data_IF_131786595238
#
_entry.id   IF_131786595238
#
_cell.length_a   1.000
_cell.length_b   1.000
_cell.length_c   1.000
_cell.angle_alpha   90.00
_cell.angle_beta   90.00
_cell.angle_gamma   90.00
#
_symmetry.space_group_name_H-M   'P 1'
#
loop_
_entity.id
_entity.type
_entity.pdbx_description
1 polymer ?
#
# COMPACT_ATOMS: atom_id res chain seq x y z
N UNK A 1 -0.14 11.26 -19.11
CA UNK A 1 -0.07 11.36 -17.21
C UNK A 1 -0.75 11.70 -16.36
N UNK A 2 -1.27 10.90 -15.56
CA UNK A 2 -2.99 11.42 -14.97
C UNK A 2 -2.48 11.07 -13.52
N UNK A 3 -2.44 11.77 -12.21
CA UNK A 3 -3.04 11.21 -11.08
C UNK A 3 -3.96 11.71 -10.51
N UNK A 4 -5.28 10.56 -9.78
CA UNK A 4 -6.63 10.72 -9.28
C UNK A 4 -6.84 9.96 -7.97
N UNK A 5 -7.79 10.34 -7.33
CA UNK A 5 -8.44 9.54 -6.12
C UNK A 5 -9.56 9.00 -6.46
N UNK A 6 -9.54 7.65 -5.70
CA UNK A 6 -11.33 6.88 -6.00
C UNK A 6 -11.25 6.59 -4.59
N UNK A 7 -12.73 6.42 -3.96
CA UNK A 7 -12.70 6.40 -3.03
C UNK A 7 -12.14 4.89 -2.32
N UNK A 8 -12.00 4.49 -0.82
CA UNK A 8 -11.64 3.63 -0.41
C UNK A 8 -12.85 2.99 0.06
N UNK A 9 -13.18 1.77 -0.39
CA UNK A 9 -14.33 0.53 0.15
C UNK A 9 -13.35 0.34 1.62
N UNK A 10 -14.52 -0.55 2.56
CA UNK A 10 -14.09 -1.33 3.35
C UNK A 10 -12.76 -1.58 3.24
N UNK A 11 -11.62 -2.23 4.30
CA UNK A 11 -10.77 -2.71 4.02
C UNK A 11 -10.72 -4.27 3.76
N UNK A 12 -10.39 -5.13 3.14
CA UNK A 12 -11.03 -6.39 3.09
C UNK A 12 -12.19 -7.28 2.33
N UNK A 13 -13.23 -6.22 1.99
CA UNK A 13 -14.45 -6.27 1.56
C UNK A 13 -14.32 -6.39 -0.30
N UNK A 14 -15.33 -7.13 -0.44
CA UNK A 14 -15.14 -7.69 -2.08
C UNK A 14 -14.62 -6.45 -2.84
N UNK A 15 -16.09 -5.09 -2.27
CA UNK A 15 -15.90 -3.72 -3.11
C UNK A 15 -14.40 -3.66 -3.00
N UNK A 16 -13.71 -3.37 -2.43
CA UNK A 16 -11.88 -3.47 -2.06
C UNK A 16 -11.16 -4.07 -2.83
N UNK A 17 -11.70 -5.16 -3.02
CA UNK A 17 -10.89 -6.41 -3.48
C UNK A 17 -10.76 -5.93 -5.02
N UNK A 18 -11.82 -5.42 -5.47
CA UNK A 18 -12.11 -5.49 -6.94
C UNK A 18 -12.05 -3.84 -7.51
N UNK A 19 -12.14 -3.19 -6.65
CA UNK A 19 -11.57 -1.80 -6.62
C UNK A 19 -9.44 -1.85 -7.53
N UNK A 20 -9.37 -2.59 -6.47
CA UNK A 20 -7.84 -2.98 -6.70
C UNK A 20 -7.22 -3.75 -7.63
N UNK A 21 -8.19 -4.83 -8.43
CA UNK A 21 -7.84 -5.34 -9.17
C UNK A 21 -8.02 -4.95 -10.78
N UNK A 22 -9.44 -4.36 -10.56
CA UNK A 22 -9.63 -3.70 -12.15
C UNK A 22 -10.49 -2.21 -12.04
N UNK A 23 -10.07 -1.18 -12.83
CA UNK A 23 -11.43 0.07 -13.32
C UNK A 23 -12.75 -0.29 -13.39
N UNK A 24 -13.43 0.49 -13.54
CA UNK A 24 -15.00 0.93 -13.97
C UNK A 24 -14.81 0.01 -15.41
N UNK A 25 -14.10 0.38 -16.37
CA UNK A 25 -13.95 -0.13 -17.51
C UNK A 25 -13.43 -1.72 -17.72
N UNK A 26 -12.91 -2.23 -16.75
CA UNK A 26 -12.44 -3.64 -16.60
C UNK A 26 -10.63 -3.61 -17.20
N UNK A 27 -10.18 -2.60 -16.98
CA UNK A 27 -8.73 -2.57 -17.09
C UNK A 27 -8.07 -2.83 -15.62
N UNK A 28 -7.03 -3.69 -15.64
CA UNK A 28 -6.44 -3.87 -14.67
C UNK A 28 -5.46 -3.01 -14.23
N UNK A 29 -6.01 -3.29 -12.76
CA UNK A 29 -4.72 -2.18 -11.77
C UNK A 29 -3.35 -3.20 -11.06
N UNK A 30 -2.17 -2.19 -11.28
CA UNK A 30 -1.37 -2.73 -10.46
C UNK A 30 -1.31 -2.46 -9.01
N UNK A 31 -1.06 -3.05 -7.90
CA UNK A 31 -1.44 -1.85 -6.46
C UNK A 31 0.00 -1.95 -6.05
N UNK A 32 0.44 -1.04 -4.99
CA UNK A 32 1.45 -0.91 -3.98
C UNK A 32 2.13 -2.42 -3.79
N UNK A 33 1.24 -2.85 -3.30
CA UNK A 33 1.75 -4.32 -2.28
C UNK A 33 2.36 -5.30 -2.93
N UNK A 34 2.17 -5.19 -4.68
CA UNK A 34 2.71 -6.43 -5.34
C UNK A 34 3.91 -5.54 -6.40
N UNK A 35 3.64 -4.64 -5.74
CA UNK A 35 5.37 -3.57 -7.06
C UNK A 35 6.83 -4.67 -6.93
N UNK A 36 6.78 -5.14 -5.53
CA UNK A 36 7.85 -5.88 -5.81
C UNK A 36 7.93 -6.99 -6.62
N UNK A 37 6.61 -7.99 -7.28
CA UNK A 37 6.52 -8.78 -7.83
C UNK A 37 7.13 -8.38 -9.27
N UNK A 38 6.97 -7.65 -9.79
CA UNK A 38 7.29 -6.94 -11.24
C UNK A 38 8.86 -6.93 -11.20
N UNK A 39 9.60 -6.43 -10.02
CA UNK A 39 11.22 -6.60 -9.71
C UNK A 39 11.53 -7.65 -9.25
N UNK A 40 10.78 -8.84 -9.41
CA UNK A 40 11.30 -10.32 -9.18
C UNK A 40 12.17 -9.81 -7.19
N UNK A 41 11.28 -9.25 -7.01
CA UNK A 41 11.50 -8.97 -4.78
C UNK A 41 10.80 -9.54 -4.30
N UNK A 42 9.66 -9.77 -4.94
CA UNK A 42 8.57 -10.21 -3.91
C UNK A 42 8.39 -11.59 -2.83
N UNK A 43 8.71 -11.88 -2.20
CA UNK A 43 9.04 -13.21 -1.30
C UNK A 43 7.85 -14.51 -1.94
N UNK A 44 6.55 -14.15 -1.81
CA UNK A 44 5.42 -14.75 -2.13
C UNK A 44 4.71 -15.15 -3.36
N UNK A 45 5.16 -14.29 -4.19
CA UNK A 45 4.10 -13.88 -5.89
C UNK A 45 5.31 -14.44 -6.45
N UNK A 46 5.15 -14.64 -7.79
CA UNK A 46 5.80 -14.69 -8.87
C UNK A 46 5.04 -13.47 -9.67
N UNK A 47 5.69 -13.12 -11.18
CA UNK A 47 5.07 -12.49 -12.25
C UNK A 47 4.20 -13.30 -13.07
N UNK A 48 4.42 -14.54 -13.08
CA UNK A 48 3.58 -15.59 -13.09
C UNK A 48 2.25 -15.61 -12.51
N UNK A 49 2.05 -15.71 -11.64
CA UNK A 49 1.04 -15.63 -10.65
C UNK A 49 0.28 -14.51 -10.47
N UNK A 50 1.01 -13.00 -10.37
CA UNK A 50 0.49 -11.60 -10.97
C UNK A 50 -0.31 -11.49 -12.48
N UNK A 51 0.28 -12.26 -13.33
CA UNK A 51 -0.27 -12.01 -14.54
C UNK A 51 -1.37 -12.91 -14.69
N UNK A 52 -1.90 -14.05 -14.03
CA UNK A 52 -2.48 -14.57 -13.94
C UNK A 52 -3.95 -14.24 -12.89
N UNK A 53 -3.59 -13.57 -12.31
CA UNK A 53 -4.92 -12.67 -11.73
C UNK A 53 -4.74 -11.34 -12.27
N UNK A 54 -4.42 -10.38 -12.46
CA UNK A 54 -4.63 -9.66 -13.79
C UNK A 54 -5.85 -9.78 -14.80
N UNK A 55 -4.83 -11.04 -15.51
CA UNK A 55 -6.00 -11.52 -16.43
C UNK A 55 -7.42 -12.36 -15.99
N UNK A 56 -7.09 -12.52 -15.19
CA UNK A 56 -8.54 -13.24 -14.45
C UNK A 56 -9.93 -12.75 -15.19
N UNK A 57 -11.20 -13.70 -15.18
CA UNK A 57 -12.37 -12.90 -15.69
C UNK A 57 -12.77 -12.57 -14.24
N UNK A 58 -12.42 -13.20 -12.97
CA UNK A 58 -13.20 -13.04 -11.97
C UNK A 58 -12.42 -12.26 -11.23
N UNK A 59 -13.09 -11.29 -10.48
CA UNK A 59 -12.19 -10.77 -8.72
C UNK A 59 -11.52 -11.94 -8.51
N UNK A 60 -10.72 -11.33 -7.42
CA UNK A 60 -9.91 -11.77 -6.29
C UNK A 60 -10.78 -12.45 -4.75
N UNK A 61 -10.54 -13.43 -4.28
CA UNK A 61 -11.74 -13.93 -3.54
C UNK A 61 -11.00 -13.48 -1.96
N UNK A 62 -11.97 -13.03 -0.73
CA UNK A 62 -11.64 -12.47 0.77
C UNK A 62 -10.59 -13.76 1.09
N UNK A 63 -9.30 -13.45 1.09
CA UNK A 63 -8.32 -14.51 1.50
C UNK A 63 -8.64 -14.16 3.46
N UNK A 64 -8.72 -15.40 4.23
CA UNK A 64 -8.49 -15.49 5.56
C UNK A 64 -7.55 -14.82 6.47
N UNK A 65 -7.40 -13.45 6.88
CA UNK A 65 -5.51 -13.44 7.00
C UNK A 65 -5.42 -14.16 7.66
N UNK A 66 -3.69 -14.19 8.37
CA UNK A 66 -3.03 -15.07 9.08
C UNK A 66 -3.00 -14.41 9.99
N UNK A 67 -2.39 -14.93 11.25
CA UNK A 67 -1.90 -14.09 12.61
C UNK A 67 -1.13 -12.84 12.33
N UNK A 68 -0.04 -13.20 11.63
CA UNK A 68 0.69 -11.90 11.23
C UNK A 68 -0.37 -10.73 10.44
N UNK A 69 -1.08 -11.34 9.54
CA UNK A 69 -1.86 -9.78 8.82
C UNK A 69 -2.92 -9.42 10.24
N UNK A 70 -3.48 -10.66 11.01
CA UNK A 70 -4.73 -9.66 11.95
C UNK A 70 -3.70 -8.76 12.77
N UNK A 71 -2.48 -9.25 13.19
CA UNK A 71 -1.95 -8.43 14.44
C UNK A 71 -1.48 -7.45 13.62
N UNK A 72 -0.92 -6.48 12.33
CA UNK A 72 -0.86 -5.71 11.47
C UNK A 72 -1.69 -4.84 11.69
N UNK A 73 -3.17 -5.55 10.93
CA UNK A 73 -3.99 -4.76 10.98
C UNK A 73 -4.90 -4.02 12.71
N UNK A 74 -4.41 -4.74 13.59
CA UNK A 74 -4.88 -4.47 14.71
C UNK A 74 -4.06 -2.98 15.29
N UNK A 75 -2.93 -3.13 15.35
CA UNK A 75 -2.03 -2.71 15.72
C UNK A 75 -1.92 -1.35 15.35
N UNK A 76 -2.32 -1.25 13.31
CA UNK A 76 -1.71 -0.30 12.49
C UNK A 76 -2.40 1.06 13.18
N UNK A 77 -3.34 1.68 13.86
CA UNK A 77 -4.50 2.53 14.16
C UNK A 77 -3.58 3.59 15.44
N UNK A 78 -2.84 2.35 16.21
CA UNK A 78 -2.51 2.18 17.62
C UNK A 78 -0.86 3.00 17.47
N UNK A 79 -0.34 2.73 15.96
CA UNK A 79 0.96 2.53 15.44
C UNK A 79 1.22 4.05 15.15
N UNK A 80 0.21 4.30 13.87
CA UNK A 80 0.06 5.70 13.66
C UNK A 80 0.13 6.87 14.30
N UNK A 81 -1.19 6.43 15.29
CA UNK A 81 -1.08 7.87 16.93
C UNK A 81 0.25 7.48 17.31
N UNK A 82 0.99 6.79 17.94
CA UNK A 82 2.39 6.38 18.53
C UNK A 82 3.56 7.53 17.74
N UNK A 83 3.20 7.51 16.53
CA UNK A 83 4.18 7.86 15.10
C UNK A 83 3.74 9.76 15.59
N UNK A 84 2.53 9.77 15.38
CA UNK A 84 2.17 11.06 15.22
C UNK A 84 2.63 11.77 16.48
N UNK A 85 2.54 11.47 17.64
CA UNK A 85 2.65 12.04 18.93
C UNK A 85 3.95 12.02 19.34
N UNK A 86 4.46 11.19 18.73
CA UNK A 86 6.35 10.75 19.05
C UNK A 86 6.99 11.90 18.16
N UNK A 87 6.25 12.02 16.72
CA UNK A 87 7.01 12.92 15.79
C UNK A 87 6.67 14.60 15.62
N UNK A 88 5.37 14.55 16.77
CA UNK A 88 4.91 15.93 16.32
C UNK A 88 4.40 16.61 15.45
N UNK A 89 3.74 15.20 14.70
CA UNK A 89 3.21 15.58 13.19
C UNK A 89 1.65 15.06 13.42
N UNK A 90 1.13 15.98 12.51
CA UNK A 90 -0.97 15.40 12.08
C UNK A 90 -0.80 14.37 11.14
N UNK A 91 -0.73 13.16 11.65
CA UNK A 91 -0.83 11.91 10.57
C UNK A 91 -2.80 11.86 10.45
N UNK A 92 -2.60 11.58 9.22
CA UNK A 92 -4.67 11.34 8.98
C UNK A 92 -4.57 10.00 8.38
N UNK A 93 -4.80 9.09 8.10
CA UNK A 93 -5.46 8.25 7.25
C UNK A 93 -6.31 8.27 6.47
N UNK A 94 -5.66 8.41 5.29
CA UNK A 94 -6.97 8.36 4.09
C UNK A 94 -8.16 7.50 3.52
N UNK A 95 -8.76 7.74 3.69
CA UNK A 95 -10.46 7.10 3.10
C UNK A 95 -10.55 6.88 1.82
N UNK A 96 -9.22 7.32 0.91
CA UNK A 96 -9.19 7.61 -0.47
C UNK A 96 -8.24 6.83 -1.16
N UNK A 97 -7.98 5.97 -2.08
CA UNK A 97 -7.33 5.26 -2.96
C UNK A 97 -6.22 6.40 -3.92
N UNK A 98 -4.99 6.27 -4.05
CA UNK A 98 -4.43 6.63 -4.83
C UNK A 98 -4.29 6.31 -6.32
N UNK A 99 -4.35 6.79 -7.33
CA UNK A 99 -4.24 5.94 -8.56
C UNK A 99 -3.51 6.91 -9.57
N UNK A 100 -2.64 6.35 -10.72
CA UNK A 100 -1.61 6.57 -12.00
C UNK A 100 -2.02 6.12 -13.44
N UNK A 101 -2.43 6.92 -13.61
CA UNK A 101 -2.16 6.25 -15.29
C UNK A 101 -1.25 6.81 -16.63
N UNK A 102 -1.05 5.98 -16.90
CA UNK A 102 -0.39 6.87 -17.97
C UNK A 102 0.12 5.42 -19.14
N UNK A 103 0.04 5.74 -20.78
CA UNK A 103 0.34 4.61 -21.34
C UNK A 103 -0.16 3.07 -21.23
N UNK A 104 -1.59 3.24 -20.46
CA UNK A 104 -2.40 2.18 -20.77
C UNK A 104 -1.88 1.38 -19.36
N UNK A 105 -1.17 1.91 -18.50
CA UNK A 105 -0.35 1.46 -17.22
C UNK A 105 -1.12 2.43 -16.43
N UNK A 106 -1.91 1.34 -15.25
CA UNK A 106 -3.02 1.81 -14.14
C UNK A 106 -2.37 1.30 -12.65
N UNK A 107 -1.75 1.71 -12.00
CA UNK A 107 -1.28 2.03 -10.80
C UNK A 107 -2.13 2.24 -10.07
N UNK A 108 -2.50 1.92 -8.52
CA UNK A 108 -3.00 1.76 -7.34
C UNK A 108 -2.20 1.58 -6.62
N UNK A 109 -2.58 2.71 -5.35
CA UNK A 109 -2.16 2.67 -3.62
C UNK A 109 -3.08 3.04 -3.11
N UNK A 110 -3.26 1.93 -1.93
CA UNK A 110 -3.53 2.93 -0.31
C UNK A 110 -1.85 2.71 0.42
N UNK A 111 -2.31 3.80 1.20
CA UNK A 111 -1.54 4.27 2.23
C UNK A 111 -1.64 4.65 3.81
N UNK A 112 -1.08 4.00 4.44
CA UNK A 112 -1.95 3.65 5.77
C UNK A 112 -1.67 4.66 6.66
N UNK A 113 -1.02 6.34 6.28
CA UNK A 113 -1.41 6.97 7.05
C UNK A 113 -0.20 8.53 6.25
N UNK A 114 -0.76 9.67 6.36
CA UNK A 114 -0.52 11.49 5.50
C UNK A 114 -0.17 12.02 6.45
N UNK A 115 0.77 12.93 6.28
CA UNK A 115 1.15 14.11 7.25
C UNK A 115 0.45 15.08 6.29
N UNK A 116 0.13 16.41 7.18
CA UNK A 116 -0.77 17.85 6.18
C UNK A 116 0.77 17.99 6.77
N UNK A 117 1.22 19.00 5.53
CA UNK A 117 2.80 19.69 5.96
C UNK A 117 1.55 20.66 6.24
N UNK A 118 1.86 21.74 7.28
CA UNK A 118 2.11 23.31 7.19
C UNK A 118 2.34 23.77 5.93
N UNK A 119 3.64 23.71 5.28
CA UNK A 119 4.07 24.35 4.52
C UNK A 119 4.24 23.46 2.80
N UNK A 120 3.22 22.17 3.07
CA UNK A 120 3.42 21.92 1.17
C UNK A 120 3.93 20.72 1.05
N UNK A 121 4.77 20.25 2.00
CA UNK A 121 5.15 18.60 1.90
C UNK A 121 4.54 17.91 2.49
N UNK A 122 3.59 17.02 1.57
CA UNK A 122 3.33 15.91 2.13
C UNK A 122 4.16 14.64 2.31
N UNK A 123 4.17 13.58 3.36
CA UNK A 123 5.05 12.80 3.85
C UNK A 123 3.93 11.52 3.95
N UNK A 124 3.80 10.74 3.01
CA UNK A 124 3.98 9.11 3.01
C UNK A 124 4.19 8.60 4.26
N UNK A 125 3.78 7.47 4.95
CA UNK A 125 4.03 7.02 6.23
C UNK A 125 3.30 5.39 6.27
N UNK A 126 4.06 4.59 6.02
CA UNK A 126 3.58 2.73 6.06
C UNK A 126 4.41 2.24 6.63
N UNK A 127 3.60 1.92 7.74
CA UNK A 127 3.63 0.78 8.91
C UNK A 127 3.38 -0.39 8.75
N UNK A 128 4.89 -0.93 9.40
CA UNK A 128 5.22 -2.14 9.26
C UNK A 128 5.25 -3.20 10.78
N UNK A 129 4.76 -4.04 10.56
CA UNK A 129 4.63 -4.99 12.29
C UNK A 129 5.46 -6.42 11.63
N UNK A 130 7.04 -6.61 12.32
CA UNK A 130 7.76 -7.59 12.25
C UNK A 130 7.88 -8.49 13.39
N UNK A 131 8.25 -9.95 13.62
CA UNK A 131 8.27 -10.44 14.55
C UNK A 131 9.93 -10.87 14.23
N UNK A 132 10.61 -10.03 13.66
CA UNK A 132 12.46 -10.57 13.37
C UNK A 132 12.61 -9.22 13.88
N UNK A 133 13.81 -9.98 14.44
CA UNK A 133 14.83 -8.55 15.04
C UNK A 133 15.09 -7.88 13.70
N UNK A 134 15.10 -6.31 13.55
CA UNK A 134 15.34 -5.64 12.81
C UNK A 134 16.18 -4.95 12.33
N UNK A 135 16.71 -5.36 10.89
CA UNK A 135 18.46 -5.41 10.64
C UNK A 135 18.36 -3.59 10.48
N UNK A 136 17.79 -2.67 10.65
CA UNK A 136 17.60 -1.15 9.61
C UNK A 136 18.10 -1.46 8.33
N UNK A 137 17.35 -2.73 7.69
CA UNK A 137 17.70 -2.81 6.13
C UNK A 137 16.75 -2.94 5.69
N UNK A 138 15.92 -1.90 4.70
CA UNK A 138 14.59 -2.19 4.07
C UNK A 138 14.21 -3.18 3.28
N UNK A 139 14.11 -4.41 2.84
CA UNK A 139 13.42 -5.54 2.06
C UNK A 139 13.47 -4.62 0.95
N UNK A 140 13.62 -5.23 -0.20
CA UNK A 140 13.47 -4.68 -1.71
C UNK A 140 11.71 -4.94 -2.30
N UNK A 141 10.97 -5.79 -1.84
CA UNK A 141 9.76 -5.71 -1.80
C UNK A 141 9.28 -4.34 -1.09
N UNK A 142 9.22 -4.07 -0.22
CA UNK A 142 9.23 -2.88 0.60
C UNK A 142 9.25 -1.75 -0.16
N UNK A 143 10.84 -1.57 -0.39
CA UNK A 143 11.35 -0.27 -0.96
C UNK A 143 10.33 -0.22 -2.41
N UNK A 144 10.15 -1.23 -3.50
CA UNK A 144 9.17 -1.25 -4.39
C UNK A 144 7.82 -0.92 -3.75
N UNK A 145 7.55 -1.30 -2.93
CA UNK A 145 6.26 -0.64 -2.61
C UNK A 145 6.24 0.50 -2.55
N UNK A 146 6.89 1.46 -1.80
CA UNK A 146 7.16 2.74 -1.46
C UNK A 146 7.08 3.52 -2.71
N UNK A 147 8.08 3.33 -3.41
CA UNK A 147 8.04 3.60 -4.71
C UNK A 147 6.89 3.71 -5.66
N UNK A 148 6.02 2.93 -5.73
CA UNK A 148 4.58 2.89 -6.56
C UNK A 148 4.16 3.76 -5.86
N UNK A 149 3.74 3.55 -4.02
CA UNK A 149 3.16 5.01 -3.38
C UNK A 149 3.66 6.65 -3.85
N UNK A 150 4.86 6.25 -3.97
CA UNK A 150 5.21 7.33 -4.08
C UNK A 150 4.49 8.07 -6.16
N UNK A 151 4.76 7.09 -6.82
CA UNK A 151 4.42 7.65 -8.05
C UNK A 151 2.52 8.13 -8.01
N UNK A 152 1.61 7.17 -7.29
CA UNK A 152 0.68 6.92 -7.49
C UNK A 152 0.04 8.80 -6.30
N UNK A 153 0.90 9.24 -5.41
CA UNK A 153 0.23 10.31 -4.96
C UNK A 153 1.38 11.30 -5.07
N UNK A 154 2.51 10.80 -5.70
CA UNK A 154 3.17 12.54 -5.93
C UNK A 154 4.18 12.73 -5.21
N UNK A 155 4.33 12.52 -3.90
CA UNK A 155 5.27 12.65 -2.84
C UNK A 155 6.30 12.53 -3.12
N UNK A 156 7.44 13.08 -2.56
CA UNK A 156 8.88 12.62 -2.80
C UNK A 156 9.70 11.70 -1.88
N UNK A 157 8.85 11.39 -0.73
CA UNK A 157 9.50 10.63 0.31
C UNK A 157 8.23 9.55 0.76
N UNK A 158 9.06 8.58 1.43
CA UNK A 158 8.26 7.80 1.94
C UNK A 158 8.33 7.44 3.62
N UNK A 159 7.92 7.26 4.54
CA UNK A 159 8.25 7.06 5.33
C UNK A 159 8.20 5.69 6.47
N UNK A 160 8.99 5.03 6.59
CA UNK A 160 8.58 4.00 7.52
C UNK A 160 8.73 3.45 8.85
N UNK A 161 7.38 3.31 9.35
CA UNK A 161 7.56 3.38 11.18
C UNK A 161 7.40 1.84 10.70
N UNK A 162 8.39 0.69 11.82
CA UNK A 162 8.48 -0.32 11.69
C UNK A 162 9.12 -1.06 12.85
N UNK A 163 7.76 -1.55 13.64
CA UNK A 163 7.38 -1.94 14.88
C UNK A 163 7.97 -3.49 14.98
N UNK A 164 9.19 -3.78 15.68
CA UNK A 164 9.56 -5.37 16.08
C UNK A 164 9.17 -5.82 17.52
N UNK A 165 8.47 -6.40 17.21
CA UNK A 165 7.82 -7.59 18.32
C UNK A 165 8.88 -8.41 19.35
N UNK A 166 10.04 -8.06 19.28
CA UNK A 166 11.34 -8.82 19.85
C UNK A 166 11.74 -7.95 21.09
#
# INVERSE_FOLDING_TARGET
MRRYRISKPVHGSQEWLTARWKDENGNARITASVAGVIHGAHPFMSAADLASQLLSSTPPEPTKPNAAMERGNRLEPTLIKWVADNQKLNLITPDEMYCYEEDGVRLLATIDAMSLAEQGYERVFEVKTTNKQWQSVLPDYWYWQGVHQAICTGVHSIDWAIFDSN
#
